data_IF_159763780750
#
_entry.id   IF_159763780750
#
_cell.length_a   1.000
_cell.length_b   1.000
_cell.length_c   1.000
_cell.angle_alpha   90.00
_cell.angle_beta   90.00
_cell.angle_gamma   90.00
#
_symmetry.space_group_name_H-M   'P 1'
#
loop_
_entity.id
_entity.type
_entity.pdbx_description
1 polymer ?
#
# COMPACT_ATOMS: atom_id res chain seq x y z
N UNK A 1 30.99 51.89 50.59
CA UNK A 1 29.73 52.81 49.53
C UNK A 1 30.00 51.40 47.80
N UNK A 2 28.65 51.54 47.84
CA UNK A 2 28.67 50.88 46.34
C UNK A 2 28.17 51.34 45.36
N UNK A 3 29.85 50.92 44.45
CA UNK A 3 29.86 51.71 43.23
C UNK A 3 28.91 51.40 42.42
N UNK A 4 27.77 51.92 41.75
CA UNK A 4 26.89 52.02 41.13
C UNK A 4 27.67 51.97 39.59
N UNK A 5 27.71 50.96 38.77
CA UNK A 5 28.17 50.57 37.65
C UNK A 5 27.09 50.86 36.58
N UNK A 6 27.06 51.73 36.18
CA UNK A 6 26.35 52.46 34.83
C UNK A 6 26.12 51.23 33.57
N UNK A 7 25.71 50.42 33.25
CA UNK A 7 25.65 49.92 31.51
C UNK A 7 26.51 50.94 30.86
N UNK A 8 26.95 50.43 29.77
CA UNK A 8 27.69 51.01 28.27
C UNK A 8 27.11 51.32 27.18
N UNK A 9 26.08 52.01 26.61
CA UNK A 9 25.77 52.12 25.35
C UNK A 9 25.90 51.02 24.31
N UNK A 10 27.40 50.96 24.14
CA UNK A 10 27.95 49.46 23.95
C UNK A 10 28.18 48.39 24.50
N UNK A 11 27.59 47.74 25.80
CA UNK A 11 27.31 46.80 26.27
C UNK A 11 25.92 46.40 25.79
N UNK A 12 24.89 47.54 25.80
CA UNK A 12 23.34 47.31 25.61
C UNK A 12 23.65 47.06 23.79
N UNK A 13 24.29 47.98 23.06
CA UNK A 13 24.59 47.05 21.98
C UNK A 13 24.64 45.52 21.03
N UNK A 14 25.91 45.31 21.87
CA UNK A 14 26.27 43.94 22.03
C UNK A 14 25.67 42.88 22.42
N UNK A 15 24.89 43.51 23.82
CA UNK A 15 23.91 42.38 24.22
C UNK A 15 22.72 42.08 23.23
N UNK A 16 22.42 43.24 22.61
CA UNK A 16 21.15 43.20 21.45
C UNK A 16 21.60 41.96 20.32
N UNK A 17 22.70 42.48 20.12
CA UNK A 17 23.46 41.57 18.31
C UNK A 17 23.41 40.07 18.84
N UNK A 18 23.95 39.93 20.22
CA UNK A 18 23.99 38.84 20.93
C UNK A 18 22.59 37.85 20.97
N UNK A 19 21.83 38.83 21.37
CA UNK A 19 20.43 38.42 21.60
C UNK A 19 19.64 37.73 19.81
N UNK A 20 19.84 38.85 19.29
CA UNK A 20 19.33 38.89 17.57
C UNK A 20 19.85 37.59 17.21
N UNK A 21 21.25 37.05 17.20
CA UNK A 21 22.08 35.94 16.49
C UNK A 21 21.66 34.45 17.40
N UNK A 22 21.28 34.52 18.24
CA UNK A 22 20.36 33.34 19.13
C UNK A 22 19.14 33.56 18.52
N UNK A 23 18.43 34.24 18.64
CA UNK A 23 16.96 34.27 18.19
C UNK A 23 16.73 33.21 16.79
N UNK A 24 17.95 33.93 15.57
CA UNK A 24 17.79 33.08 14.27
C UNK A 24 18.71 31.63 14.30
N UNK A 25 19.29 31.55 15.80
CA UNK A 25 20.09 30.30 15.27
C UNK A 25 18.74 29.21 15.94
N UNK A 26 17.57 29.79 16.36
CA UNK A 26 16.50 29.27 17.21
C UNK A 26 15.71 29.21 16.33
N UNK A 27 15.54 30.11 15.34
CA UNK A 27 14.29 30.18 14.52
C UNK A 27 15.04 28.76 13.34
N UNK A 28 16.22 28.89 12.92
CA UNK A 28 16.32 28.00 12.16
C UNK A 28 16.46 26.59 12.37
N UNK A 29 16.64 26.31 13.46
CA UNK A 29 17.01 24.74 14.74
C UNK A 29 15.05 24.13 14.45
N UNK A 30 14.05 25.56 14.67
CA UNK A 30 12.67 24.80 15.01
C UNK A 30 12.21 24.89 13.98
N UNK A 31 12.42 25.40 12.24
CA UNK A 31 11.52 25.28 11.04
C UNK A 31 12.28 23.90 10.56
N UNK A 32 13.81 23.42 11.06
CA UNK A 32 14.33 22.14 10.35
C UNK A 32 13.23 20.83 11.33
N UNK A 33 13.37 21.25 13.22
CA UNK A 33 12.35 20.60 13.63
C UNK A 33 10.95 19.85 13.25
N UNK A 34 10.41 21.18 13.00
CA UNK A 34 9.08 20.88 12.57
C UNK A 34 9.04 20.50 11.07
N UNK A 35 9.95 20.80 10.26
CA UNK A 35 9.82 19.97 8.82
C UNK A 35 10.51 18.28 8.85
N UNK A 36 11.45 17.89 9.57
CA UNK A 36 11.58 16.94 10.25
C UNK A 36 10.38 15.96 10.40
N UNK A 37 9.75 16.47 11.64
CA UNK A 37 8.59 16.14 12.69
C UNK A 37 7.46 16.10 11.25
N UNK A 38 7.19 16.75 10.28
CA UNK A 38 6.22 16.36 9.52
C UNK A 38 6.54 15.48 8.41
N UNK A 39 7.45 15.50 7.91
CA UNK A 39 8.38 14.49 7.03
C UNK A 39 8.31 13.12 7.58
N UNK A 40 8.42 12.70 8.92
CA UNK A 40 8.50 11.51 9.61
C UNK A 40 7.14 11.19 10.29
N UNK A 41 5.90 11.86 10.33
CA UNK A 41 4.28 11.83 10.61
C UNK A 41 3.58 11.11 9.29
N UNK A 42 4.39 11.50 8.06
CA UNK A 42 4.22 11.51 6.55
C UNK A 42 4.61 9.98 6.32
N UNK A 43 5.57 9.56 6.47
CA UNK A 43 6.31 8.30 5.95
C UNK A 43 5.79 7.70 7.12
N UNK A 44 5.67 7.57 8.39
CA UNK A 44 4.95 6.58 9.54
C UNK A 44 3.52 6.32 9.09
N UNK A 45 2.97 7.39 8.22
CA UNK A 45 1.18 7.11 8.17
C UNK A 45 1.13 6.78 7.21
N UNK A 46 2.43 6.42 5.79
CA UNK A 46 2.56 6.16 5.24
C UNK A 46 2.76 4.05 4.92
N UNK A 47 3.41 4.29 5.74
CA UNK A 47 3.80 3.00 6.06
C UNK A 47 3.55 2.42 6.68
N UNK A 48 2.26 2.79 7.86
CA UNK A 48 1.30 2.15 8.88
C UNK A 48 0.15 1.81 7.56
N UNK A 49 -0.64 2.21 6.60
CA UNK A 49 -1.07 2.44 5.63
C UNK A 49 -0.86 1.25 5.03
N UNK A 50 0.00 1.22 4.39
CA UNK A 50 0.99 0.00 3.48
C UNK A 50 0.52 -0.82 4.22
N UNK A 51 1.17 -1.45 5.34
CA UNK A 51 1.02 -2.51 6.16
C UNK A 51 -0.04 -3.09 6.26
N UNK A 52 -0.83 -2.30 7.06
CA UNK A 52 -2.37 -2.17 7.23
C UNK A 52 -2.61 -3.13 6.10
N UNK A 53 -2.85 -2.33 4.90
CA UNK A 53 -3.28 -2.51 3.40
C UNK A 53 -2.91 -3.95 2.95
N UNK A 54 -1.42 -4.70 3.41
CA UNK A 54 -0.69 -5.84 2.92
C UNK A 54 -1.70 -6.94 4.00
N UNK A 55 -1.34 -6.54 4.74
CA UNK A 55 -2.25 -7.48 6.08
C UNK A 55 -3.74 -7.77 5.37
N UNK A 56 -4.51 -7.29 5.29
CA UNK A 56 -5.66 -7.05 4.72
C UNK A 56 -6.00 -7.89 3.45
N UNK A 57 -5.33 -7.26 2.54
CA UNK A 57 -4.83 -7.80 1.21
C UNK A 57 -4.74 -9.44 1.22
N UNK A 58 -3.79 -9.77 2.24
CA UNK A 58 -3.33 -11.13 2.43
C UNK A 58 -4.28 -12.15 2.96
N UNK A 59 -4.90 -11.33 3.75
CA UNK A 59 -6.19 -11.92 4.55
C UNK A 59 -7.36 -12.30 3.33
N UNK A 60 -7.65 -11.39 2.27
CA UNK A 60 -8.72 -11.47 1.19
C UNK A 60 -8.27 -12.54 0.41
N UNK A 61 -6.98 -12.94 -0.10
CA UNK A 61 -6.95 -13.55 -1.15
C UNK A 61 -6.27 -14.95 -0.43
N UNK A 62 -6.20 -14.89 0.95
CA UNK A 62 -6.55 -16.47 1.49
C UNK A 62 -7.72 -17.38 0.94
N UNK A 63 -8.62 -16.49 0.76
CA UNK A 63 -9.48 -17.12 1.00
C UNK A 63 -10.06 -17.64 -0.86
N UNK A 64 -9.51 -17.18 -1.73
CA UNK A 64 -9.49 -17.44 -3.50
C UNK A 64 -9.51 -19.14 -3.21
N UNK A 65 -10.39 -19.24 -4.45
CA UNK A 65 -10.66 -20.42 -4.67
C UNK A 65 -11.75 -21.37 -3.64
N UNK A 66 -11.79 -21.05 -2.66
CA UNK A 66 -12.56 -20.96 -1.29
C UNK A 66 -13.94 -22.07 -2.39
N UNK A 67 -14.09 -22.91 -1.59
CA UNK A 67 -15.04 -23.90 -1.76
C UNK A 67 -15.45 -24.02 -3.54
N UNK A 68 -14.51 -24.27 -4.43
CA UNK A 68 -14.58 -23.83 -5.53
C UNK A 68 -13.55 -25.56 -5.96
N UNK A 69 -14.14 -25.89 -7.42
CA UNK A 69 -13.06 -26.79 -7.60
C UNK A 69 -12.13 -26.09 -8.84
N UNK A 70 -11.44 -26.71 -9.85
CA UNK A 70 -10.28 -26.30 -10.87
C UNK A 70 -9.48 -24.87 -10.85
N UNK A 71 -8.99 -24.80 -11.94
CA UNK A 71 -7.74 -24.02 -11.68
C UNK A 71 -8.17 -22.53 -12.39
N UNK A 72 -9.34 -22.22 -13.08
CA UNK A 72 -9.59 -20.77 -13.29
C UNK A 72 -10.57 -20.14 -12.21
N UNK A 73 -9.47 -19.99 -11.10
CA UNK A 73 -10.40 -19.32 -10.16
C UNK A 73 -9.65 -18.08 -9.63
N UNK A 74 -8.57 -18.05 -10.21
CA UNK A 74 -7.46 -17.04 -10.05
C UNK A 74 -7.24 -16.23 -11.93
N UNK A 75 -6.85 -14.98 -11.48
CA UNK A 75 -6.43 -14.54 -12.58
C UNK A 75 -5.45 -12.79 -12.56
N UNK A 76 -4.28 -13.12 -13.01
CA UNK A 76 -3.60 -11.89 -12.78
C UNK A 76 -3.72 -11.00 -14.18
N UNK A 77 -4.50 -9.91 -14.26
CA UNK A 77 -4.40 -9.46 -15.29
C UNK A 77 -4.48 -7.98 -15.80
N UNK A 78 -4.78 -6.82 -17.09
CA UNK A 78 -5.35 -5.61 -16.85
C UNK A 78 -6.99 -5.91 -16.79
N UNK A 79 -7.42 -5.06 -16.07
CA UNK A 79 -8.82 -4.56 -16.04
C UNK A 79 -9.20 -3.60 -16.40
N UNK A 80 -10.58 -2.94 -16.73
CA UNK A 80 -10.50 -1.47 -17.10
C UNK A 80 -12.12 -1.29 -16.04
N UNK A 81 -11.76 -0.73 -14.74
CA UNK A 81 -12.74 -0.08 -13.92
C UNK A 81 -13.08 1.19 -14.18
N UNK A 82 -14.16 1.52 -14.66
CA UNK A 82 -14.29 2.86 -15.12
C UNK A 82 -14.09 3.18 -16.16
N UNK A 83 -12.75 4.24 -16.78
CA UNK A 83 -12.73 4.31 -17.54
C UNK A 83 -10.78 4.42 -17.40
N UNK A 84 -10.31 3.85 -16.45
CA UNK A 84 -9.42 3.47 -16.32
C UNK A 84 -8.58 2.34 -15.90
N UNK A 85 -7.45 1.68 -17.28
CA UNK A 85 -6.53 0.39 -17.43
C UNK A 85 -5.63 0.23 -15.82
N UNK A 86 -6.57 -0.70 -14.87
CA UNK A 86 -5.44 -1.19 -13.84
C UNK A 86 -4.89 -2.74 -13.61
N UNK A 87 -4.04 -2.92 -13.26
CA UNK A 87 -3.16 -4.27 -13.32
C UNK A 87 -3.87 -4.92 -12.06
N UNK A 88 -4.27 -5.75 -11.73
CA UNK A 88 -5.14 -6.72 -10.67
C UNK A 88 -4.95 -7.90 -10.64
N UNK A 89 -5.35 -8.80 -9.15
CA UNK A 89 -5.33 -9.98 -8.95
C UNK A 89 -6.73 -9.79 -8.74
N UNK A 90 -7.36 -10.63 -9.34
CA UNK A 90 -8.69 -11.13 -9.57
C UNK A 90 -9.00 -12.63 -9.09
N UNK A 91 -9.85 -13.37 -8.25
CA UNK A 91 -10.11 -14.28 -7.42
C UNK A 91 -11.77 -14.48 -7.52
N UNK A 92 -11.90 -16.08 -7.11
CA UNK A 92 -13.26 -16.23 -7.11
C UNK A 92 -13.43 -17.21 -5.68
N UNK A 93 -14.62 -17.21 -4.66
CA UNK A 93 -14.99 -17.85 -3.93
C UNK A 93 -16.23 -17.95 -3.62
N UNK A 94 -16.57 -19.24 -2.61
CA UNK A 94 -17.56 -19.83 -2.24
C UNK A 94 -18.13 -19.33 -1.07
N UNK A 95 -19.26 -18.68 -0.49
CA UNK A 95 -19.88 -18.04 0.54
C UNK A 95 -21.09 -18.18 0.60
N UNK A 96 -20.71 -20.20 1.60
CA UNK A 96 -22.49 -20.35 1.43
C UNK A 96 -22.62 -21.13 0.36
N UNK A 97 -24.05 -20.55 -0.27
CA UNK A 97 -24.64 -20.72 -1.34
C UNK A 97 -24.13 -19.64 -2.77
N UNK A 98 -23.76 -18.91 -2.13
CA UNK A 98 -23.24 -17.57 -2.58
C UNK A 98 -21.87 -17.30 -3.55
N UNK A 99 -21.78 -17.16 -4.64
CA UNK A 99 -20.59 -16.62 -5.20
C UNK A 99 -20.19 -15.73 -5.13
N UNK A 100 -18.87 -14.50 -4.77
CA UNK A 100 -18.01 -14.05 -4.64
C UNK A 100 -17.05 -13.82 -5.33
N UNK A 101 -16.99 -12.83 -6.18
CA UNK A 101 -15.65 -12.55 -6.71
C UNK A 101 -15.10 -11.09 -6.33
N UNK A 102 -13.60 -11.05 -6.00
CA UNK A 102 -12.92 -10.15 -5.32
C UNK A 102 -12.46 -10.11 -6.33
N UNK A 103 -11.22 -8.71 -6.14
CA UNK A 103 -9.71 -8.63 -6.89
C UNK A 103 -8.90 -6.97 -6.02
N UNK A 104 -7.45 -7.28 -6.27
CA UNK A 104 -6.75 -6.04 -5.19
C UNK A 104 -6.35 -5.34 -6.47
N UNK A 105 -6.22 -4.16 -6.46
CA UNK A 105 -5.79 -3.19 -7.21
C UNK A 105 -4.77 -2.37 -6.90
N UNK A 106 -4.00 -1.95 -7.89
CA UNK A 106 -3.50 -0.52 -7.13
C UNK A 106 -4.09 0.53 -8.54
N UNK A 107 -4.76 1.62 -8.03
CA UNK A 107 -4.93 3.11 -8.77
C UNK A 107 -4.54 4.25 -7.90
N UNK A 108 -4.93 4.93 -8.70
CA UNK A 108 -4.67 6.69 -9.09
C UNK A 108 -5.69 7.08 -8.21
N UNK A 109 -5.70 7.91 -7.01
CA UNK A 109 -6.47 9.03 -6.44
C UNK A 109 -6.49 9.59 -7.97
N UNK A 110 -8.45 10.61 -7.46
CA UNK A 110 -8.92 11.31 -8.59
C UNK A 110 -8.32 12.66 -9.09
N UNK A 111 -7.25 13.19 -8.38
CA UNK A 111 -6.34 14.29 -7.70
C UNK A 111 -5.09 13.59 -8.60
N UNK A 112 -5.05 12.38 -8.94
CA UNK A 112 -3.60 12.02 -8.86
C UNK A 112 -2.46 12.20 -8.68
N UNK A 113 -2.58 12.72 -7.04
CA UNK A 113 -1.32 13.10 -5.85
C UNK A 113 -1.01 11.52 -5.34
N UNK A 114 -2.04 11.09 -4.92
CA UNK A 114 -2.02 9.57 -4.00
C UNK A 114 -1.67 8.21 -5.01
N UNK A 115 -1.58 7.23 -4.33
CA UNK A 115 -2.26 5.72 -5.06
C UNK A 115 -3.05 5.33 -3.82
N UNK A 116 -4.13 4.63 -4.27
CA UNK A 116 -5.11 3.75 -3.73
C UNK A 116 -5.05 2.17 -3.57
N UNK A 117 -4.50 1.45 -2.49
CA UNK A 117 -4.73 0.18 -2.72
C UNK A 117 -6.25 -0.45 -2.45
N UNK A 118 -6.70 -0.97 -3.46
CA UNK A 118 -7.94 -1.20 -3.36
C UNK A 118 -8.75 -2.46 -3.25
N UNK A 119 -9.51 -2.82 -2.88
CA UNK A 119 -10.65 -4.51 -3.32
C UNK A 119 -11.63 -3.79 -4.01
N UNK A 120 -11.67 -5.13 -4.91
CA UNK A 120 -12.44 -5.08 -5.99
C UNK A 120 -13.65 -5.99 -5.53
N UNK A 121 -14.87 -5.96 -6.40
CA UNK A 121 -15.93 -6.25 -6.44
C UNK A 121 -16.41 -6.79 -7.43
N UNK A 122 -16.35 -7.79 -8.34
CA UNK A 122 -16.81 -8.76 -9.41
C UNK A 122 -18.20 -8.81 -9.78
N UNK A 123 -18.78 -8.13 -10.73
CA UNK A 123 -20.31 -8.55 -11.35
C UNK A 123 -20.26 -9.36 -12.75
N UNK A 124 -20.82 -9.78 -13.14
CA UNK A 124 -21.59 -10.75 -14.10
C UNK A 124 -21.95 -9.48 -15.45
N UNK A 125 -22.65 -8.08 -15.12
CA UNK A 125 -23.08 -7.29 -15.98
C UNK A 125 -22.95 -5.61 -14.90
N UNK A 126 -23.60 -5.04 -15.73
CA UNK A 126 -23.30 -3.77 -15.12
C UNK A 126 -24.53 -3.16 -14.26
N UNK A 127 -25.78 -4.57 -14.03
CA UNK A 127 -26.94 -4.49 -13.22
C UNK A 127 -26.29 -5.42 -11.83
N UNK A 128 -25.46 -5.52 -11.57
CA UNK A 128 -24.84 -6.34 -10.39
C UNK A 128 -24.80 -7.21 -10.43
N UNK A 129 -24.98 -7.91 -11.18
CA UNK A 129 -25.57 -9.37 -11.22
C UNK A 129 -24.20 -10.18 -10.58
N UNK A 130 -24.26 -11.68 -9.50
CA UNK A 130 -23.56 -11.92 -9.10
C UNK A 130 -22.70 -12.81 -10.21
N UNK A 131 -21.14 -12.55 -9.81
CA UNK A 131 -20.27 -13.32 -10.60
C UNK A 131 -20.67 -15.16 -10.60
N UNK A 132 -20.07 -15.76 -11.61
CA UNK A 132 -20.43 -16.88 -11.83
C UNK A 132 -19.07 -17.87 -11.93
N UNK A 133 -19.31 -19.50 -11.88
CA UNK A 133 -18.50 -20.33 -11.35
C UNK A 133 -18.05 -20.02 -12.91
N UNK A 134 -18.12 -20.26 -14.10
CA UNK A 134 -17.99 -20.56 -15.45
C UNK A 134 -17.27 -19.60 -16.18
N UNK A 135 -17.56 -18.65 -16.62
CA UNK A 135 -16.75 -17.28 -17.48
C UNK A 135 -15.84 -17.04 -16.41
N UNK A 136 -15.04 -16.43 -17.53
CA UNK A 136 -13.36 -15.93 -17.15
C UNK A 136 -13.34 -14.42 -16.38
N UNK A 137 -12.46 -14.65 -15.49
CA UNK A 137 -12.88 -13.61 -14.70
C UNK A 137 -12.48 -12.48 -15.09
N UNK A 138 -11.50 -12.36 -16.39
CA UNK A 138 -11.54 -10.97 -16.68
C UNK A 138 -12.11 -10.83 -17.83
N UNK A 139 -14.11 -11.31 -18.16
CA UNK A 139 -14.86 -10.87 -18.42
C UNK A 139 -15.88 -10.44 -17.62
N UNK A 140 -15.86 -9.83 -16.26
CA UNK A 140 -16.74 -9.40 -15.16
C UNK A 140 -16.20 -7.83 -15.71
N UNK A 141 -17.55 -7.14 -14.94
CA UNK A 141 -17.78 -6.12 -14.51
C UNK A 141 -16.92 -5.75 -13.32
N UNK A 142 -16.02 -4.67 -12.82
CA UNK A 142 -15.36 -4.83 -11.60
C UNK A 142 -15.53 -3.20 -11.19
N UNK A 143 -15.84 -3.32 -10.18
CA UNK A 143 -16.12 -1.90 -8.88
C UNK A 143 -15.60 -1.97 -7.89
N UNK A 144 -15.06 -0.79 -7.61
CA UNK A 144 -14.35 -0.82 -6.10
C UNK A 144 -15.18 -1.12 -5.09
N UNK A 145 -14.56 -1.81 -4.08
CA UNK A 145 -15.75 -2.14 -2.99
C UNK A 145 -15.11 -0.95 -1.61
N UNK A 146 -13.55 -1.29 -1.47
CA UNK A 146 -12.95 -0.24 -0.89
C UNK A 146 -12.03 0.12 -0.77
N UNK A 147 -11.44 1.00 -0.47
CA UNK A 147 -9.80 1.61 -0.24
C UNK A 147 -9.11 0.79 0.93
N UNK A 148 -8.21 -0.06 0.94
CA UNK A 148 -7.32 -0.48 2.01
C UNK A 148 -6.17 0.27 2.47
N UNK A 149 -5.82 0.66 1.28
CA UNK A 149 -4.56 2.24 2.03
C UNK A 149 -4.50 3.14 1.00
N UNK A 150 -4.34 4.33 1.62
CA UNK A 150 -3.77 5.55 1.05
C UNK A 150 -2.59 5.53 1.02
N UNK A 151 -1.49 6.08 -0.13
CA UNK A 151 -0.31 5.55 -0.50
C UNK A 151 -0.04 6.65 -1.08
N UNK A 152 0.88 7.78 -0.41
CA UNK A 152 1.45 8.87 -0.81
C UNK A 152 2.81 9.02 -1.58
N UNK A 153 2.60 9.62 -2.73
CA UNK A 153 3.94 9.93 -3.77
C UNK A 153 4.93 9.92 -3.39
N UNK A 154 6.13 9.42 -3.08
CA UNK A 154 7.59 9.31 -2.82
C UNK A 154 8.45 9.91 -3.82
N UNK A 155 7.89 10.02 -5.30
CA UNK A 155 8.49 10.23 -6.67
C UNK A 155 9.33 11.51 -6.75
N UNK A 156 10.37 12.06 -6.92
CA UNK A 156 11.08 12.94 -6.98
C UNK A 156 10.62 13.87 -8.20
N UNK A 157 9.59 13.46 -8.83
CA UNK A 157 9.09 13.80 -10.41
C UNK A 157 7.88 14.39 -10.05
N UNK A 158 6.78 13.93 -8.71
CA UNK A 158 5.41 13.66 -8.55
C UNK A 158 4.60 12.86 -9.78
N UNK A 159 5.11 12.15 -10.53
CA UNK A 159 4.26 11.12 -11.56
C UNK A 159 3.97 10.33 -10.59
N UNK A 160 3.61 10.12 -9.73
CA UNK A 160 2.71 9.04 -8.82
C UNK A 160 3.04 7.57 -9.22
N UNK A 161 4.48 6.96 -9.69
CA UNK A 161 4.35 5.77 -10.28
C UNK A 161 3.48 5.09 -9.33
N UNK A 162 2.96 3.67 -10.06
CA UNK A 162 2.43 2.38 -9.73
C UNK A 162 3.27 1.58 -8.50
N UNK A 163 2.84 1.57 -6.99
CA UNK A 163 3.51 1.43 -5.77
C UNK A 163 3.23 -0.13 -5.39
N UNK A 164 2.23 -0.66 -5.84
CA UNK A 164 1.89 -2.07 -5.39
C UNK A 164 1.99 -2.75 -7.05
N UNK A 165 2.61 -3.85 -6.71
CA UNK A 165 2.95 -5.59 -8.21
C UNK A 165 2.43 -6.41 -7.77
N UNK A 166 1.92 -6.89 -8.13
CA UNK A 166 1.72 -8.56 -8.28
C UNK A 166 2.00 -9.34 -9.18
N UNK A 167 2.98 -10.52 -8.62
CA UNK A 167 3.54 -11.54 -9.29
C UNK A 167 3.30 -12.59 -9.31
N UNK A 168 1.77 -13.24 -10.16
CA UNK A 168 1.94 -15.02 -10.04
C UNK A 168 2.82 -15.82 -10.06
N UNK A 169 3.36 -16.87 -9.49
CA UNK A 169 4.08 -18.10 -9.50
C UNK A 169 3.38 -19.12 -9.29
N UNK A 170 4.23 -20.69 -9.13
CA UNK A 170 3.81 -21.41 -8.89
C UNK A 170 5.10 -22.16 -7.77
N UNK A 171 4.93 -22.46 -6.82
CA UNK A 171 5.67 -23.32 -5.50
C UNK A 171 5.45 -23.96 -4.53
N UNK A 172 5.68 -24.65 -3.96
CA UNK A 172 5.66 -25.28 -2.95
C UNK A 172 5.13 -24.28 -1.50
N UNK A 173 4.55 -23.79 -1.15
CA UNK A 173 4.59 -23.55 -0.21
C UNK A 173 3.21 -23.44 0.98
N UNK A 174 3.69 -23.45 2.20
CA UNK A 174 2.56 -24.09 3.35
C UNK A 174 1.48 -23.00 3.64
N UNK A 175 0.51 -23.16 3.71
CA UNK A 175 -0.46 -21.74 4.07
C UNK A 175 -0.37 -21.66 5.80
N UNK A 176 -0.85 -20.55 5.74
CA UNK A 176 -0.91 -20.24 7.57
C UNK A 176 0.10 -20.70 8.55
N UNK A 177 1.53 -21.25 8.07
CA UNK A 177 2.70 -21.60 8.63
C UNK A 177 2.55 -22.79 8.96
N UNK A 178 1.39 -23.80 8.66
CA UNK A 178 1.40 -25.16 9.03
C UNK A 178 1.70 -25.94 8.09
N UNK A 179 2.77 -27.06 8.59
CA UNK A 179 3.79 -28.08 7.80
C UNK A 179 5.08 -27.91 7.33
N UNK A 180 5.69 -28.92 6.54
CA UNK A 180 7.16 -28.89 6.08
C UNK A 180 6.94 -28.55 4.47
N UNK A 181 7.45 -27.60 3.91
CA UNK A 181 7.67 -27.26 2.58
C UNK A 181 7.82 -28.29 1.30
N UNK A 182 8.86 -29.52 2.37
CA UNK A 182 9.19 -30.62 1.27
C UNK A 182 7.84 -31.77 0.96
N UNK A 183 7.22 -31.79 1.61
CA UNK A 183 5.90 -32.60 1.62
C UNK A 183 4.86 -31.76 0.94
N UNK A 184 4.46 -30.22 0.71
CA UNK A 184 3.43 -29.66 0.22
C UNK A 184 3.30 -29.71 -1.36
N UNK A 185 2.08 -30.03 -1.61
CA UNK A 185 1.95 -30.16 -3.25
C UNK A 185 2.51 -28.28 -3.82
N UNK A 186 2.61 -28.53 -4.96
CA UNK A 186 3.15 -27.33 -5.87
C UNK A 186 1.16 -26.65 -5.20
N UNK A 187 1.20 -25.17 -4.80
CA UNK A 187 -0.03 -24.29 -4.92
C UNK A 187 0.40 -22.92 -5.32
N UNK A 188 -0.44 -22.15 -6.13
CA UNK A 188 -0.20 -21.01 -7.08
C UNK A 188 -0.02 -19.62 -5.60
N UNK A 189 0.69 -19.30 -6.42
CA UNK A 189 1.73 -18.39 -4.98
C UNK A 189 1.47 -17.08 -5.99
N UNK A 190 0.95 -15.89 -4.77
CA UNK A 190 0.91 -14.50 -5.51
C UNK A 190 1.97 -13.81 -4.19
N UNK A 191 2.20 -13.31 -5.16
CA UNK A 191 3.56 -12.20 -4.17
C UNK A 191 3.15 -10.78 -4.80
N UNK A 192 3.38 -10.23 -3.32
CA UNK A 192 3.08 -8.73 -3.11
C UNK A 192 3.77 -8.24 -2.98
N UNK A 193 4.45 -6.99 -4.30
CA UNK A 193 5.70 -6.38 -3.84
C UNK A 193 5.31 -4.90 -3.67
N UNK A 194 5.49 -3.97 -2.43
CA UNK A 194 5.63 -2.81 -2.16
C UNK A 194 6.49 -2.13 -1.69
N UNK A 195 6.97 -0.85 -2.24
CA UNK A 195 8.21 -0.20 -1.02
C UNK A 195 7.55 0.86 -0.36
N UNK A 196 7.97 0.69 0.84
CA UNK A 196 8.08 1.32 1.93
C UNK A 196 8.68 2.98 1.86
N UNK A 197 8.60 3.84 2.59
CA UNK A 197 8.94 5.61 2.19
C UNK A 197 10.43 5.62 2.47
N UNK A 198 10.84 5.05 3.32
CA UNK A 198 12.19 4.50 3.71
C UNK A 198 12.86 3.97 2.56
N UNK A 199 12.70 2.48 2.07
CA UNK A 199 12.91 1.97 0.78
C UNK A 199 12.92 2.74 -0.95
N UNK A 200 11.93 3.76 -0.81
CA UNK A 200 11.78 4.10 -1.87
C UNK A 200 13.04 5.13 -2.11
N UNK A 201 13.24 6.21 -0.93
CA UNK A 201 13.77 7.21 -0.23
C UNK A 201 15.69 6.46 -0.76
N UNK A 202 16.19 5.41 0.04
CA UNK A 202 16.99 4.43 0.21
C UNK A 202 17.48 3.89 -1.42
N UNK A 203 16.51 3.64 -2.65
CA UNK A 203 16.57 2.80 -3.35
C UNK A 203 16.82 1.29 -3.34
N UNK A 204 15.95 1.51 -2.30
CA UNK A 204 16.12 -0.38 -1.37
C UNK A 204 15.04 -1.25 -2.33
N UNK A 205 15.66 -2.24 -2.17
CA UNK A 205 14.39 -3.70 -2.66
C UNK A 205 12.68 -3.38 -2.24
N UNK A 206 11.82 -3.86 -2.96
CA UNK A 206 10.51 -3.87 -2.41
C UNK A 206 10.44 -4.74 -1.04
N UNK A 207 9.86 -4.32 -0.26
CA UNK A 207 8.34 -5.24 0.60
C UNK A 207 7.61 -6.70 -0.49
N UNK A 208 8.26 -7.88 0.03
CA UNK A 208 7.41 -8.83 -0.99
C UNK A 208 6.83 -9.56 0.29
N UNK A 209 5.25 -9.22 -0.12
CA UNK A 209 4.33 -10.43 0.90
C UNK A 209 4.28 -11.63 -0.14
N UNK A 210 4.59 -12.68 0.11
CA UNK A 210 4.36 -14.25 -0.47
C UNK A 210 2.92 -14.77 0.15
N UNK A 211 2.07 -14.96 -0.95
CA UNK A 211 0.13 -15.58 -0.27
C UNK A 211 -0.22 -16.66 -1.04
N UNK A 212 -0.07 -18.01 -0.38
CA UNK A 212 -0.14 -19.29 -0.65
C UNK A 212 -1.65 -19.29 -0.87
N UNK A 213 -1.91 -20.12 -1.86
CA UNK A 213 -3.25 -20.21 -2.06
C UNK A 213 -3.54 -21.73 -2.67
N UNK A 214 -4.43 -22.52 -1.49
CA UNK A 214 -4.58 -23.67 -1.46
C UNK A 214 -5.99 -23.93 -2.25
N UNK A 215 -7.30 -23.55 -2.15
CA UNK A 215 -7.99 -24.24 -2.69
C UNK A 215 -8.29 -23.47 -4.61
N UNK A 216 -6.89 -23.51 -4.98
CA UNK A 216 -6.46 -23.53 -6.26
C UNK A 216 -5.67 -24.80 -6.84
N UNK A 217 -6.20 -25.47 -7.65
CA UNK A 217 -5.15 -26.47 -8.18
C UNK A 217 -4.32 -25.67 -9.03
N UNK A 218 -2.74 -25.74 -9.26
CA UNK A 218 -2.43 -25.53 -9.79
C UNK A 218 -1.92 -25.84 -11.59
#
# INVERSE_FOLDING_TARGET
MKYQSGTTLISLLVGLLIAMLCILALLSSYRTIVKTGVESRIAATHDTQLQAGLTTAQMFLQNAGFGLNGSNNLLTTTIQVGSKNMSAVLWRYKNGTQMICQGLADTESSDNKKRLFVLLEGFENDSDAPCNETLNLGSFKWKIKSTLAHLEDYSTDKSNPKQITFNQTTSTCTPFGAGTVEESPQHPLIIISAKTSTQKNAGLESVQVPVCLLNIQS
#
